data_IF_362914637542
#
_entry.id   IF_362914637542
#
_cell.length_a   1.000
_cell.length_b   1.000
_cell.length_c   1.000
_cell.angle_alpha   90.00
_cell.angle_beta   90.00
_cell.angle_gamma   90.00
#
_symmetry.space_group_name_H-M   'P 1'
#
loop_
_entity.id
_entity.type
_entity.pdbx_description
1 polymer ?
#
# COMPACT_ATOMS: atom_id res chain seq x y z
N UNK A 1 19.97 -24.25 -20.57
CA UNK A 1 18.51 -24.23 -20.72
C UNK A 1 18.58 -22.75 -21.73
N UNK A 2 18.17 -23.00 -22.73
CA UNK A 2 18.08 -22.10 -24.04
C UNK A 2 16.61 -21.21 -23.67
N UNK A 3 16.72 -19.69 -23.97
CA UNK A 3 16.14 -18.96 -23.94
C UNK A 3 15.75 -18.81 -25.45
N UNK A 4 14.37 -18.72 -25.97
CA UNK A 4 14.17 -18.61 -27.61
C UNK A 4 13.18 -17.06 -27.64
N UNK A 5 14.07 -16.30 -28.14
CA UNK A 5 13.10 -15.29 -28.52
C UNK A 5 11.63 -15.08 -29.03
N UNK A 6 10.36 -15.29 -28.74
CA UNK A 6 9.09 -15.71 -29.13
C UNK A 6 8.91 -14.84 -29.73
N UNK A 7 8.50 -13.03 -29.19
CA UNK A 7 8.40 -11.76 -29.60
C UNK A 7 9.50 -10.58 -29.68
N UNK A 8 9.28 -9.96 -30.99
CA UNK A 8 10.26 -8.91 -30.36
C UNK A 8 9.53 -7.40 -31.35
N UNK A 9 8.90 -6.30 -30.35
CA UNK A 9 8.84 -5.02 -31.28
C UNK A 9 9.17 -4.18 -30.36
N UNK A 10 9.52 -3.19 -31.55
CA UNK A 10 10.05 -1.66 -31.69
C UNK A 10 8.91 -0.67 -31.95
N UNK A 11 8.91 0.16 -30.79
CA UNK A 11 7.59 1.16 -30.96
C UNK A 11 8.45 2.51 -31.18
N UNK A 12 8.34 3.57 -31.26
CA UNK A 12 8.65 4.93 -31.74
C UNK A 12 9.00 5.41 -30.33
N UNK A 13 9.57 5.96 -29.80
CA UNK A 13 9.76 6.71 -28.89
C UNK A 13 9.07 8.39 -28.82
N UNK A 14 9.22 8.81 -27.29
CA UNK A 14 8.25 9.97 -27.61
C UNK A 14 8.60 11.30 -28.49
N UNK A 15 10.00 11.14 -29.02
CA UNK A 15 10.63 12.05 -29.36
C UNK A 15 10.82 12.19 -30.94
N UNK A 16 10.45 10.55 -31.46
CA UNK A 16 10.55 10.05 -33.32
C UNK A 16 11.66 9.74 -33.48
N UNK A 17 13.04 10.33 -32.37
CA UNK A 17 14.37 10.00 -33.32
C UNK A 17 14.56 8.31 -33.19
N UNK A 18 14.12 7.60 -32.13
CA UNK A 18 14.34 6.18 -32.16
C UNK A 18 13.44 4.98 -31.59
N UNK A 19 13.40 4.24 -30.81
CA UNK A 19 12.41 3.24 -30.59
C UNK A 19 12.56 2.74 -28.95
N UNK A 20 11.74 2.18 -28.42
CA UNK A 20 11.26 1.12 -27.44
C UNK A 20 11.17 -0.05 -27.85
N UNK A 21 12.21 -1.19 -27.55
CA UNK A 21 12.65 -2.49 -27.90
C UNK A 21 12.23 -3.24 -26.71
N UNK A 22 10.85 -3.85 -26.83
CA UNK A 22 10.21 -4.97 -26.23
C UNK A 22 10.42 -6.50 -26.67
N UNK A 23 11.74 -7.45 -26.08
CA UNK A 23 11.63 -8.94 -26.17
C UNK A 23 11.34 -9.61 -25.60
N UNK A 24 10.18 -10.51 -25.66
CA UNK A 24 9.82 -11.38 -25.03
C UNK A 24 10.56 -12.79 -25.33
N UNK A 25 10.87 -13.24 -24.52
CA UNK A 25 11.58 -14.75 -24.43
C UNK A 25 10.77 -16.18 -24.02
N UNK A 26 10.94 -17.35 -24.00
CA UNK A 26 10.29 -17.93 -23.82
C UNK A 26 11.15 -19.31 -23.81
N UNK A 27 11.36 -20.13 -22.35
CA UNK A 27 11.84 -21.54 -22.55
C UNK A 27 11.32 -23.26 -22.65
N UNK A 28 11.95 -23.80 -23.25
CA UNK A 28 11.25 -24.97 -22.99
C UNK A 28 9.92 -25.59 -21.75
N UNK A 29 10.10 -24.71 -20.85
CA UNK A 29 8.79 -24.72 -19.56
C UNK A 29 8.09 -24.14 -19.57
N UNK A 30 7.88 -23.21 -20.53
CA UNK A 30 6.94 -22.24 -20.64
C UNK A 30 6.72 -20.98 -19.91
N UNK A 31 8.11 -20.93 -19.31
CA UNK A 31 8.06 -19.90 -18.67
C UNK A 31 8.08 -18.33 -19.62
N UNK A 32 8.02 -17.25 -19.10
CA UNK A 32 7.85 -16.12 -20.28
C UNK A 32 9.11 -14.89 -19.60
N UNK A 33 9.89 -14.27 -20.41
CA UNK A 33 10.54 -13.30 -20.02
C UNK A 33 10.64 -12.38 -20.69
N UNK A 34 10.61 -10.73 -20.08
CA UNK A 34 10.06 -9.68 -21.11
C UNK A 34 11.17 -8.97 -20.62
N UNK A 35 12.15 -7.91 -21.34
CA UNK A 35 12.94 -7.38 -21.58
C UNK A 35 12.60 -6.05 -22.53
N UNK A 36 12.25 -5.09 -22.00
CA UNK A 36 12.26 -3.52 -22.27
C UNK A 36 13.10 -2.77 -22.31
N UNK A 37 13.65 -2.00 -23.06
CA UNK A 37 14.47 -1.27 -23.05
C UNK A 37 14.65 0.15 -24.24
N UNK A 38 15.11 1.28 -23.64
CA UNK A 38 14.95 2.49 -24.48
C UNK A 38 16.38 2.75 -25.74
N UNK A 39 15.99 2.63 -26.87
CA UNK A 39 17.15 2.77 -27.93
C UNK A 39 16.85 3.86 -28.44
N UNK A 40 17.23 5.52 -27.24
CA UNK A 40 16.96 6.40 -28.14
C UNK A 40 18.18 7.46 -27.29
N UNK A 41 19.15 7.98 -28.17
CA UNK A 41 20.44 8.42 -27.57
C UNK A 41 19.59 9.95 -26.85
N UNK A 42 18.34 10.25 -27.18
CA UNK A 42 18.12 11.67 -26.71
C UNK A 42 17.51 11.36 -25.60
N UNK A 43 16.35 10.26 -25.81
CA UNK A 43 15.41 10.34 -24.74
C UNK A 43 16.18 9.21 -23.61
N UNK A 44 17.37 8.94 -23.54
CA UNK A 44 17.94 8.35 -22.67
C UNK A 44 18.35 9.28 -21.59
N UNK A 45 18.68 10.44 -22.23
CA UNK A 45 19.17 11.62 -21.30
C UNK A 45 18.07 12.14 -20.21
N UNK A 46 16.95 12.22 -21.01
CA UNK A 46 15.92 12.67 -19.88
C UNK A 46 14.67 11.96 -19.33
N UNK A 47 14.68 10.84 -19.85
CA UNK A 47 13.73 9.71 -19.85
C UNK A 47 14.07 8.94 -18.61
N UNK A 48 13.34 8.37 -17.73
CA UNK A 48 13.45 7.38 -17.14
C UNK A 48 12.44 6.19 -16.82
N UNK A 49 13.14 5.14 -16.68
CA UNK A 49 12.04 3.87 -16.46
C UNK A 49 10.76 3.87 -15.40
N UNK A 50 9.81 3.62 -15.00
CA UNK A 50 9.16 3.61 -14.45
C UNK A 50 7.71 2.76 -14.67
N UNK A 51 7.94 1.67 -13.85
CA UNK A 51 7.04 0.45 -13.73
C UNK A 51 5.71 0.21 -12.87
N UNK A 52 4.75 -0.24 -12.89
CA UNK A 52 3.75 -0.21 -12.03
C UNK A 52 3.11 -1.58 -12.00
N UNK A 53 2.42 -2.52 -10.96
CA UNK A 53 1.51 -3.18 -11.24
C UNK A 53 0.45 -3.36 -10.66
N UNK A 54 -0.58 -3.51 -11.52
CA UNK A 54 -1.89 -3.48 -11.62
C UNK A 54 -2.65 -4.63 -11.87
N UNK A 55 -3.85 -5.04 -11.06
CA UNK A 55 -4.59 -6.09 -11.24
C UNK A 55 -5.80 -5.56 -12.11
N UNK A 56 -5.62 -6.92 -13.12
CA UNK A 56 -6.62 -6.99 -14.28
C UNK A 56 -7.44 -8.68 -14.39
N UNK A 57 -8.44 -9.26 -14.07
CA UNK A 57 -9.17 -10.21 -14.22
C UNK A 57 -8.43 -11.17 -13.29
N UNK A 58 -8.34 -10.58 -12.24
CA UNK A 58 -7.40 -11.99 -11.28
C UNK A 58 -5.72 -11.71 -11.31
N UNK A 59 -4.92 -11.47 -12.09
CA UNK A 59 -4.16 -11.32 -12.29
C UNK A 59 -3.04 -10.15 -11.95
N UNK A 60 -1.73 -9.96 -11.99
CA UNK A 60 -1.05 -8.85 -11.66
C UNK A 60 -0.44 -8.92 -12.94
N UNK A 61 -0.61 -7.35 -13.70
CA UNK A 61 0.19 -6.87 -14.60
C UNK A 61 0.99 -6.01 -14.23
N UNK A 62 2.28 -6.10 -15.21
CA UNK A 62 3.09 -4.68 -14.92
C UNK A 62 3.54 -3.90 -15.90
N UNK A 63 2.57 -2.35 -15.98
CA UNK A 63 3.12 -1.46 -16.90
C UNK A 63 4.18 -0.85 -16.72
N UNK A 64 4.82 -0.63 -18.03
CA UNK A 64 6.16 0.14 -18.21
C UNK A 64 6.04 1.50 -18.79
N UNK A 65 6.44 2.40 -18.26
CA UNK A 65 6.44 3.74 -19.17
C UNK A 65 7.39 4.47 -19.17
N UNK A 66 7.90 5.26 -20.22
CA UNK A 66 9.16 6.16 -19.99
C UNK A 66 8.75 7.46 -19.62
N UNK A 67 8.66 7.47 -18.67
CA UNK A 67 8.80 9.06 -18.04
C UNK A 67 9.84 10.28 -17.74
N UNK A 68 9.39 11.60 -17.84
CA UNK A 68 10.57 12.58 -17.81
C UNK A 68 11.23 12.48 -16.44
N UNK A 69 12.53 12.74 -16.27
CA UNK A 69 13.06 12.88 -15.20
C UNK A 69 13.16 14.00 -14.10
N UNK A 70 12.39 15.10 -14.64
CA UNK A 70 12.30 15.91 -13.96
C UNK A 70 10.65 15.92 -13.18
N UNK A 71 9.32 15.70 -14.20
CA UNK A 71 7.95 15.03 -13.64
C UNK A 71 8.44 13.79 -12.48
N UNK A 72 9.45 12.93 -12.56
CA UNK A 72 9.48 11.75 -12.10
C UNK A 72 10.16 12.20 -10.91
N UNK A 73 10.89 13.18 -10.98
CA UNK A 73 11.58 13.67 -9.31
C UNK A 73 10.30 14.74 -8.44
N UNK A 74 9.61 15.03 -9.22
CA UNK A 74 8.79 15.78 -8.43
C UNK A 74 7.74 15.15 -7.93
N UNK A 75 7.52 13.87 -8.82
CA UNK A 75 6.14 12.75 -8.14
C UNK A 75 7.36 12.02 -6.90
N UNK A 76 8.36 11.39 -6.92
CA UNK A 76 9.21 11.12 -5.87
C UNK A 76 8.41 12.05 -4.95
N UNK A 77 9.62 13.48 -4.80
CA UNK A 77 9.32 14.39 -3.72
C UNK A 77 7.69 14.31 -3.07
N UNK A 78 6.58 14.44 -3.95
CA UNK A 78 5.45 14.58 -3.30
C UNK A 78 5.24 13.12 -2.48
N UNK A 79 5.42 12.15 -3.17
CA UNK A 79 5.29 10.53 -2.45
C UNK A 79 5.63 10.82 -1.14
N UNK A 80 7.35 10.92 -1.03
CA UNK A 80 7.59 11.28 0.14
C UNK A 80 6.80 11.69 1.51
N UNK A 81 6.90 13.62 0.70
CA UNK A 81 5.74 13.89 1.47
C UNK A 81 4.56 13.46 2.33
N UNK A 82 4.15 12.87 1.29
CA UNK A 82 2.32 12.22 1.30
C UNK A 82 2.81 10.78 2.26
N UNK A 83 4.20 9.92 2.41
CA UNK A 83 4.28 8.88 3.05
C UNK A 83 4.48 9.44 4.40
N UNK A 84 5.72 10.87 4.75
CA UNK A 84 6.31 11.25 6.13
C UNK A 84 4.47 11.94 6.55
N UNK A 85 3.84 12.48 6.05
CA UNK A 85 2.80 13.34 7.06
C UNK A 85 1.57 11.97 7.07
N UNK A 86 1.83 10.70 6.31
CA UNK A 86 0.54 9.80 6.36
C UNK A 86 1.19 8.95 7.89
N UNK A 87 2.53 8.85 8.38
CA UNK A 87 3.21 8.15 9.33
C UNK A 87 2.73 9.13 10.55
N UNK A 88 2.90 10.88 10.40
CA UNK A 88 2.46 11.77 11.35
C UNK A 88 0.85 11.42 11.96
N UNK A 89 0.45 11.28 10.88
CA UNK A 89 -1.48 11.42 11.36
C UNK A 89 -1.69 10.20 11.09
N UNK A 90 -1.01 8.94 10.75
CA UNK A 90 -1.49 7.74 11.70
C UNK A 90 -1.17 7.04 13.16
N UNK A 91 -0.16 8.47 13.61
CA UNK A 91 0.67 8.26 15.10
C UNK A 91 -0.48 9.52 15.90
N UNK A 92 -0.72 10.68 15.53
CA UNK A 92 -1.55 11.38 16.04
C UNK A 92 -3.26 10.78 16.10
N UNK A 93 -3.65 9.50 15.40
CA UNK A 93 -4.48 9.18 15.29
C UNK A 93 -4.72 8.04 16.67
N UNK A 94 -3.69 7.41 16.34
CA UNK A 94 -3.36 6.30 17.24
C UNK A 94 -3.47 6.94 19.36
N UNK A 95 -2.54 8.01 19.04
CA UNK A 95 -2.41 8.39 20.57
C UNK A 95 -4.33 9.14 20.89
N UNK A 96 -4.74 9.98 20.05
CA UNK A 96 -6.19 9.81 20.23
C UNK A 96 -7.06 9.07 20.32
N UNK A 97 -7.02 7.89 19.81
CA UNK A 97 -7.86 6.95 19.62
C UNK A 97 -7.70 6.35 21.07
N UNK A 98 -5.99 6.26 21.51
CA UNK A 98 -5.36 5.55 22.89
C UNK A 98 -6.36 6.40 24.15
N UNK A 99 -5.94 7.80 24.07
CA UNK A 99 -6.91 8.73 24.65
C UNK A 99 -7.78 8.94 25.16
N UNK A 100 -8.85 8.66 24.06
CA UNK A 100 -10.37 8.82 24.02
C UNK A 100 -11.13 7.61 24.74
N UNK A 101 -10.41 6.11 24.00
CA UNK A 101 -11.14 5.26 23.52
C UNK A 101 -10.59 4.02 24.20
N UNK A 102 -9.53 3.98 24.56
CA UNK A 102 -8.55 2.79 25.26
C UNK A 102 -9.49 2.56 26.10
N UNK A 103 -9.91 3.30 27.23
CA UNK A 103 -11.10 2.95 28.71
C UNK A 103 -12.17 2.14 27.77
N UNK A 104 -13.06 2.88 27.12
CA UNK A 104 -14.16 2.14 27.14
C UNK A 104 -13.74 0.87 25.88
N UNK A 105 -13.22 0.89 25.45
CA UNK A 105 -12.52 -0.64 24.35
C UNK A 105 -12.06 -1.69 25.78
N UNK A 106 -11.66 -1.21 26.28
CA UNK A 106 -11.38 -2.36 27.84
C UNK A 106 -11.96 -3.05 28.43
N UNK A 107 -13.14 -1.97 28.35
CA UNK A 107 -14.60 -2.28 29.25
C UNK A 107 -15.16 -2.99 28.74
N UNK A 108 -14.98 -3.30 27.27
CA UNK A 108 -15.70 -4.56 26.83
C UNK A 108 -15.43 -6.21 26.83
N UNK A 109 -14.15 -6.03 27.59
CA UNK A 109 -13.50 -7.32 28.22
C UNK A 109 -13.76 -6.91 29.84
N UNK A 110 -14.25 -6.44 30.56
CA UNK A 110 -14.87 -6.11 31.75
C UNK A 110 -15.46 -7.20 33.10
N UNK A 111 -16.06 -7.83 32.01
CA UNK A 111 -17.47 -9.13 31.98
C UNK A 111 -16.70 -10.58 31.90
N UNK A 112 -15.53 -10.38 30.43
CA UNK A 112 -14.96 -11.44 30.68
C UNK A 112 -13.87 -12.22 31.26
N UNK A 113 -13.68 -13.24 31.69
CA UNK A 113 -12.42 -13.99 32.55
C UNK A 113 -11.32 -13.11 31.65
N UNK A 114 -9.98 -12.63 32.48
CA UNK A 114 -8.99 -12.40 31.76
C UNK A 114 -7.98 -13.73 31.40
N UNK A 115 -8.14 -14.49 30.63
CA UNK A 115 -7.56 -15.40 30.25
C UNK A 115 -7.21 -15.57 28.85
N UNK A 116 -6.65 -16.25 28.25
CA UNK A 116 -6.62 -16.38 26.50
C UNK A 116 -7.76 -17.15 25.63
N UNK A 117 -7.93 -17.59 26.41
CA UNK A 117 -9.53 -18.72 26.00
C UNK A 117 -10.55 -17.64 25.69
N UNK A 118 -10.84 -17.15 27.02
CA UNK A 118 -12.26 -16.08 26.78
C UNK A 118 -11.66 -15.07 26.02
N UNK A 119 -10.83 -13.97 26.07
CA UNK A 119 -10.24 -12.70 25.28
C UNK A 119 -10.68 -13.22 23.63
N UNK A 120 -9.91 -14.42 23.31
CA UNK A 120 -9.87 -15.32 22.39
C UNK A 120 -11.60 -14.95 21.82
N UNK A 121 -12.60 -15.65 22.48
CA UNK A 121 -13.62 -15.97 22.18
C UNK A 121 -14.22 -14.85 21.76
N UNK A 122 -14.18 -13.74 22.72
CA UNK A 122 -14.93 -12.51 22.84
C UNK A 122 -14.17 -11.71 21.27
N UNK A 123 -12.99 -11.45 21.17
CA UNK A 123 -12.49 -11.16 19.93
C UNK A 123 -12.99 -11.35 18.59
N UNK A 124 -13.14 -13.07 18.61
CA UNK A 124 -13.84 -13.57 17.65
C UNK A 124 -15.36 -13.55 17.74
N UNK A 125 -16.28 -13.27 18.82
CA UNK A 125 -17.38 -12.27 18.69
C UNK A 125 -17.68 -11.10 18.37
N UNK A 126 -16.85 -10.45 18.22
CA UNK A 126 -16.30 -8.69 18.05
C UNK A 126 -16.01 -8.63 16.06
N UNK A 127 -15.73 -9.88 15.39
CA UNK A 127 -15.21 -10.35 14.61
C UNK A 127 -13.88 -9.52 13.95
N UNK A 128 -13.00 -9.11 15.25
CA UNK A 128 -11.43 -8.94 15.03
C UNK A 128 -10.56 -9.91 14.87
N UNK A 129 -10.69 -11.24 15.03
CA UNK A 129 -10.06 -12.24 14.21
C UNK A 129 -10.56 -13.33 13.70
N UNK A 130 -9.97 -13.54 12.55
CA UNK A 130 -10.07 -14.51 11.54
C UNK A 130 -9.30 -16.13 12.05
N UNK A 131 -8.49 -16.09 12.71
CA UNK A 131 -7.79 -17.33 13.10
C UNK A 131 -8.03 -17.94 14.34
N UNK A 132 -7.86 -19.39 14.21
CA UNK A 132 -7.78 -20.62 15.10
C UNK A 132 -7.55 -19.99 16.43
N UNK A 133 -7.87 -20.38 18.08
CA UNK A 133 -7.27 -20.49 19.16
C UNK A 133 -5.88 -20.56 19.02
N UNK A 134 -5.27 -21.46 18.59
CA UNK A 134 -4.04 -22.11 18.79
C UNK A 134 -2.89 -21.18 17.89
N UNK A 135 -3.13 -20.43 17.03
CA UNK A 135 -3.06 -19.81 16.40
C UNK A 135 -2.65 -17.74 16.80
N UNK A 136 -3.82 -17.72 17.79
CA UNK A 136 -4.24 -16.40 18.92
C UNK A 136 -2.91 -16.95 19.82
N UNK A 137 -3.08 -18.07 20.27
CA UNK A 137 -1.88 -18.74 21.71
C UNK A 137 -0.64 -18.89 21.46
N UNK A 138 0.02 -18.30 20.24
CA UNK A 138 0.99 -18.21 19.80
C UNK A 138 1.44 -17.30 19.46
N UNK A 139 0.82 -16.15 18.71
CA UNK A 139 1.03 -14.80 18.94
C UNK A 139 1.26 -14.14 20.10
N UNK A 140 0.27 -14.39 21.17
CA UNK A 140 0.91 -14.22 22.76
C UNK A 140 1.67 -14.90 23.52
N UNK A 141 2.31 -15.77 22.90
CA UNK A 141 3.43 -16.36 24.04
C UNK A 141 4.62 -15.10 23.70
N UNK A 142 4.78 -14.01 23.08
CA UNK A 142 5.50 -13.04 22.58
C UNK A 142 4.94 -12.09 23.28
N UNK A 143 4.11 -11.24 24.24
CA UNK A 143 3.64 -10.54 24.16
C UNK A 143 2.51 -10.41 25.29
N UNK A 144 2.45 -9.17 26.47
CA UNK A 144 1.05 -9.73 27.67
C UNK A 144 -0.10 -9.42 26.74
N UNK A 145 -0.91 -10.31 27.99
CA UNK A 145 -2.46 -10.29 27.22
C UNK A 145 -3.07 -8.53 27.19
N UNK A 146 -2.99 -7.53 27.96
CA UNK A 146 -3.05 -6.66 27.93
C UNK A 146 -2.73 -5.86 26.59
N UNK A 147 -1.27 -5.84 26.43
CA UNK A 147 -0.54 -5.37 25.41
C UNK A 147 -1.12 -6.00 24.26
N UNK A 148 -1.75 -7.58 24.00
CA UNK A 148 -2.25 -7.35 22.57
C UNK A 148 -3.35 -6.99 22.82
N UNK A 149 -4.76 -7.05 23.74
CA UNK A 149 -6.06 -6.18 23.40
C UNK A 149 -5.42 -4.87 23.23
N UNK A 150 -4.96 -3.77 23.65
CA UNK A 150 -4.82 -2.84 23.42
C UNK A 150 -4.22 -2.29 22.19
N UNK A 151 -3.33 -3.16 21.48
CA UNK A 151 -3.03 -3.35 20.60
C UNK A 151 -3.86 -2.83 19.41
N UNK A 152 -5.44 -3.20 19.43
CA UNK A 152 -6.23 -3.42 18.63
C UNK A 152 -6.60 -1.40 18.09
N UNK A 153 -6.53 -0.78 19.39
CA UNK A 153 -6.27 0.82 19.55
C UNK A 153 -5.63 1.26 18.82
N UNK A 154 -5.36 1.40 17.29
CA UNK A 154 -4.21 1.99 16.87
C UNK A 154 -5.01 2.32 15.22
N UNK A 155 -4.38 3.22 14.58
CA UNK A 155 -5.21 3.78 13.40
C UNK A 155 -5.20 2.54 11.97
N UNK A 156 -4.67 1.78 12.25
CA UNK A 156 -5.22 0.44 11.51
C UNK A 156 -6.37 -0.50 11.59
N UNK A 157 -7.52 -0.11 12.84
CA UNK A 157 -8.37 -0.86 13.43
C UNK A 157 -9.21 0.11 13.18
N UNK A 158 -8.96 1.67 13.44
CA UNK A 158 -9.92 2.68 13.64
C UNK A 158 -11.07 2.22 13.31
N UNK A 159 -11.58 1.52 11.77
CA UNK A 159 -12.64 1.30 11.52
C UNK A 159 -13.52 0.28 12.16
N UNK A 160 -12.72 -0.58 12.97
CA UNK A 160 -13.47 -1.74 13.67
C UNK A 160 -13.54 -1.68 14.92
N UNK A 161 -13.33 -0.98 15.12
CA UNK A 161 -13.09 0.12 17.02
C UNK A 161 -14.60 0.97 16.45
N UNK A 162 -14.24 2.41 15.91
CA UNK A 162 -15.84 3.12 15.62
C UNK A 162 -16.69 2.42 15.19
N UNK A 163 -16.99 1.38 14.72
CA UNK A 163 -17.81 0.23 14.75
C UNK A 163 -18.39 -0.40 15.81
N UNK A 164 -17.18 -0.97 16.85
CA UNK A 164 -17.51 -1.97 17.77
C UNK A 164 -18.35 -0.60 19.11
N UNK A 165 -17.65 0.28 19.23
CA UNK A 165 -17.92 0.91 20.29
C UNK A 165 -19.42 2.07 19.81
N UNK A 166 -19.66 2.36 18.52
CA UNK A 166 -21.37 2.59 17.99
C UNK A 166 -20.25 4.33 17.92
N UNK A 167 -19.12 4.66 17.83
CA UNK A 167 -18.61 6.31 17.82
C UNK A 167 -19.00 6.79 16.64
N UNK A 168 -19.37 7.80 16.48
CA UNK A 168 -19.43 9.36 15.74
C UNK A 168 -18.61 10.25 15.80
N UNK A 169 -17.58 10.70 15.90
CA UNK A 169 -16.43 11.03 16.51
C UNK A 169 -15.81 12.26 15.22
N UNK A 170 -16.25 13.67 14.59
CA UNK A 170 -16.11 14.30 13.93
C UNK A 170 -14.48 14.39 14.09
N UNK A 171 -13.82 14.41 15.13
CA UNK A 171 -12.10 14.65 15.21
C UNK A 171 -11.11 13.32 14.24
N UNK A 172 -11.90 12.28 14.96
CA UNK A 172 -11.32 11.38 13.69
C UNK A 172 -11.81 11.32 12.65
N UNK A 173 -12.47 12.10 12.14
CA UNK A 173 -12.16 12.65 10.64
C UNK A 173 -11.21 13.36 10.32
N UNK A 174 -11.11 14.56 10.63
CA UNK A 174 -10.58 15.48 10.88
C UNK A 174 -8.76 15.60 10.74
N UNK A 175 -8.62 14.42 11.57
CA UNK A 175 -7.53 14.00 12.27
C UNK A 175 -6.97 13.37 10.52
N UNK A 176 -7.63 12.45 10.03
CA UNK A 176 -7.81 11.58 8.38
C UNK A 176 -7.26 12.46 7.57
N UNK A 177 -8.63 13.44 7.51
CA UNK A 177 -8.97 14.29 6.28
C UNK A 177 -7.39 15.41 6.63
N UNK A 178 -6.12 15.60 7.09
CA UNK A 178 -5.45 16.66 7.64
C UNK A 178 -4.18 16.33 6.29
N UNK A 179 -4.35 14.82 5.77
CA UNK A 179 -3.34 14.71 4.66
C UNK A 179 -3.97 14.94 3.17
N UNK A 180 -5.00 15.35 3.34
CA UNK A 180 -5.90 15.20 1.52
C UNK A 180 -4.95 16.31 0.91
N UNK A 181 -4.85 17.74 1.43
CA UNK A 181 -4.27 17.99 0.75
C UNK A 181 -3.07 18.26 -0.46
N UNK A 182 -2.21 17.34 0.52
CA UNK A 182 -0.97 16.81 0.11
C UNK A 182 -1.15 15.11 -0.65
N UNK A 183 -2.08 14.46 -0.36
CA UNK A 183 -2.02 13.43 -1.29
C UNK A 183 -3.01 14.37 -2.87
N UNK A 184 -3.57 15.37 -2.72
CA UNK A 184 -4.34 15.99 -4.10
C UNK A 184 -2.73 16.52 -4.79
N UNK A 185 -1.83 16.86 -4.26
CA UNK A 185 -0.38 17.70 -4.74
C UNK A 185 -0.29 16.14 -5.02
N UNK A 186 -0.05 14.87 -4.66
CA UNK A 186 0.58 13.75 -5.01
C UNK A 186 0.03 13.28 -6.32
N UNK A 187 -1.58 13.37 -6.72
CA UNK A 187 -2.22 12.33 -7.40
C UNK A 187 -2.11 13.46 -8.76
N UNK A 188 -1.99 15.22 -8.19
CA UNK A 188 -1.69 15.55 -9.69
C UNK A 188 -0.09 15.72 -9.93
N UNK A 189 0.74 15.39 -9.14
CA UNK A 189 2.22 15.26 -9.76
C UNK A 189 2.05 13.71 -10.44
N UNK A 190 1.62 13.01 -9.76
CA UNK A 190 1.36 11.44 -10.69
C UNK A 190 0.67 11.84 -11.96
N UNK A 191 -0.15 12.60 -11.94
CA UNK A 191 -1.11 12.31 -13.31
C UNK A 191 -0.30 13.43 -14.42
N UNK A 192 0.77 14.54 -13.87
CA UNK A 192 1.65 15.02 -14.96
C UNK A 192 2.66 14.28 -15.36
N UNK A 193 3.08 13.16 -14.64
CA UNK A 193 4.39 12.43 -14.74
C UNK A 193 3.72 11.78 -16.08
N UNK A 194 2.23 11.07 -15.71
CA UNK A 194 1.70 9.94 -16.58
C UNK A 194 1.33 10.96 -18.02
N UNK A 195 0.72 11.82 -18.10
CA UNK A 195 0.43 12.53 -19.41
C UNK A 195 1.47 12.86 -19.96
N UNK A 196 3.27 12.87 -19.54
CA UNK A 196 3.82 13.04 -20.41
C UNK A 196 4.83 11.77 -20.65
N UNK A 197 4.46 10.60 -20.63
CA UNK A 197 4.97 9.41 -20.97
C UNK A 197 4.64 8.64 -22.18
N UNK A 198 5.45 7.78 -22.55
CA UNK A 198 5.65 6.89 -23.52
C UNK A 198 5.68 5.46 -23.27
N UNK A 199 4.65 4.61 -23.82
CA UNK A 199 5.10 3.03 -23.50
C UNK A 199 6.12 2.16 -24.16
#
# INVERSE_FOLDING_TARGET
MSWEIVRESKEPCGCGLGFVLTVVRSDDWNRTDETISLQCSECVKNYVRYSYDYQRSGMIETATYWVKKEDYKAFLQSKSEVDALQVIANKDLTEYLRLHYLKPWMDLFSDVPWNKKSIWSKLKLLGLTSYSYSTFSGKIKVKDLTEFVESFVTYSSVNQITKILSINDNNIETIALSTQSVRQRYEEARKVMMGNAFS
#
